data_IF_034054923440
#
_entry.id   IF_034054923440
#
_cell.length_a   1.000
_cell.length_b   1.000
_cell.length_c   1.000
_cell.angle_alpha   90.00
_cell.angle_beta   90.00
_cell.angle_gamma   90.00
#
_symmetry.space_group_name_H-M   'P 1'
#
loop_
_entity.id
_entity.type
_entity.pdbx_description
1 polymer ?
#
# COMPACT_ATOMS: atom_id res chain seq x y z
N UNK A 1 -2.79 5.96 16.32
CA UNK A 1 -2.60 6.51 15.43
C UNK A 1 -1.49 7.45 16.00
N UNK A 2 -2.10 8.73 16.67
CA UNK A 2 -1.48 9.64 17.14
C UNK A 2 0.08 9.41 17.49
N UNK A 3 0.18 8.18 17.65
CA UNK A 3 1.89 7.69 17.92
C UNK A 3 2.72 6.53 16.77
N UNK A 4 1.51 6.58 15.95
CA UNK A 4 2.22 5.58 14.64
C UNK A 4 2.01 3.68 15.12
N UNK A 5 1.23 3.67 16.28
CA UNK A 5 1.04 2.07 16.29
C UNK A 5 -0.13 1.90 15.76
N UNK A 6 -0.48 0.23 15.16
CA UNK A 6 -1.34 0.20 14.00
C UNK A 6 -1.80 -1.00 14.44
N UNK A 7 -0.91 -1.83 15.29
CA UNK A 7 -1.38 -3.35 16.00
C UNK A 7 -3.26 -3.42 16.92
N UNK A 8 -3.16 -2.45 17.10
CA UNK A 8 -4.98 -2.49 17.49
C UNK A 8 -6.09 -1.91 16.76
N UNK A 9 -5.52 -1.65 15.34
CA UNK A 9 -6.84 -1.25 14.45
C UNK A 9 -7.56 -2.31 13.83
N UNK A 10 -8.71 -2.28 13.92
CA UNK A 10 -9.49 -3.51 13.28
C UNK A 10 -9.61 -3.45 11.72
N UNK A 11 -9.58 -4.81 10.83
CA UNK A 11 -9.48 -4.72 9.56
C UNK A 11 -11.11 -4.03 9.05
N UNK A 12 -11.67 -3.69 9.92
CA UNK A 12 -12.96 -3.28 9.37
C UNK A 12 -12.62 -1.46 9.24
N UNK A 13 -12.23 -0.89 10.52
CA UNK A 13 -11.50 0.48 10.41
C UNK A 13 -10.57 0.41 8.78
N UNK A 14 -9.57 -0.11 9.03
CA UNK A 14 -8.58 -0.33 7.69
C UNK A 14 -9.18 -0.51 6.34
N UNK A 15 -10.43 -0.59 6.23
CA UNK A 15 -11.07 -1.15 4.79
C UNK A 15 -12.07 -0.45 5.07
N UNK A 16 -12.36 0.81 6.05
CA UNK A 16 -13.35 2.14 5.74
C UNK A 16 -12.85 3.40 5.29
N UNK A 17 -11.84 3.31 5.50
CA UNK A 17 -10.38 3.83 5.22
C UNK A 17 -9.79 4.19 3.94
N UNK A 18 -9.84 2.77 3.72
CA UNK A 18 -9.37 2.72 2.29
C UNK A 18 -10.32 3.17 1.56
N UNK A 19 -11.26 2.51 1.30
CA UNK A 19 -12.77 2.56 0.49
C UNK A 19 -13.09 4.53 0.34
N UNK A 20 -13.27 4.72 1.36
CA UNK A 20 -13.27 5.75 1.49
C UNK A 20 -11.81 7.06 0.94
N UNK A 21 -10.60 6.53 0.98
CA UNK A 21 -9.57 7.43 0.45
C UNK A 21 -8.89 8.31 1.55
N UNK A 22 -9.05 7.89 3.13
CA UNK A 22 -8.69 8.21 4.14
C UNK A 22 -7.52 7.35 4.34
N UNK A 23 -7.07 6.49 3.91
CA UNK A 23 -5.88 5.42 4.31
C UNK A 23 -4.32 6.55 4.74
N UNK A 24 -4.20 7.44 4.32
CA UNK A 24 -2.99 8.86 4.25
C UNK A 24 -3.13 8.90 6.01
N UNK A 25 -4.68 8.72 6.78
CA UNK A 25 -4.69 9.21 7.93
C UNK A 25 -4.04 8.14 9.16
N UNK A 26 -4.24 6.83 8.13
CA UNK A 26 -4.43 5.67 9.16
C UNK A 26 -2.51 5.66 9.65
N UNK A 27 -1.41 6.23 8.83
CA UNK A 27 -0.02 6.15 8.98
C UNK A 27 0.02 7.72 9.41
N UNK A 28 1.07 8.05 10.25
CA UNK A 28 1.60 9.42 10.38
C UNK A 28 2.02 9.61 9.21
N UNK A 29 1.59 11.17 9.00
CA UNK A 29 1.78 11.54 7.60
C UNK A 29 2.31 13.45 7.82
N UNK A 30 2.97 13.39 6.58
CA UNK A 30 3.21 14.69 6.68
C UNK A 30 2.51 16.13 7.53
N UNK A 31 0.99 15.91 7.54
CA UNK A 31 -0.25 16.35 7.84
C UNK A 31 0.12 16.63 9.34
N UNK A 32 0.32 15.53 9.68
CA UNK A 32 0.44 15.51 11.34
C UNK A 32 1.23 16.25 12.03
N UNK A 33 2.91 15.86 11.61
CA UNK A 33 3.97 17.00 11.67
C UNK A 33 3.74 18.49 11.56
N UNK A 34 2.96 18.76 10.13
CA UNK A 34 2.27 20.05 9.97
C UNK A 34 2.09 20.46 10.90
N UNK A 35 0.76 20.40 11.48
CA UNK A 35 -0.11 20.42 12.66
C UNK A 35 0.83 20.56 13.89
N UNK A 36 2.32 19.76 14.35
CA UNK A 36 2.69 19.87 15.17
C UNK A 36 3.68 21.12 15.50
N UNK A 37 4.10 21.15 14.01
CA UNK A 37 5.16 22.21 13.79
C UNK A 37 4.42 23.34 13.46
N UNK A 38 2.94 24.06 13.61
CA UNK A 38 2.32 24.78 13.40
C UNK A 38 1.60 25.27 14.83
N UNK A 39 1.50 24.32 15.62
CA UNK A 39 1.31 24.04 17.18
C UNK A 39 2.66 24.76 17.80
N UNK A 40 3.69 24.39 17.69
CA UNK A 40 4.78 24.48 18.30
C UNK A 40 4.94 26.17 18.14
N UNK A 41 5.29 26.66 16.49
CA UNK A 41 4.94 27.84 15.94
C UNK A 41 4.02 29.18 16.61
N UNK A 42 2.94 28.35 16.87
CA UNK A 42 2.07 29.34 17.55
C UNK A 42 2.48 29.92 18.95
N UNK A 43 2.89 28.49 19.60
CA UNK A 43 3.09 28.78 21.61
C UNK A 43 4.73 29.35 21.34
N UNK A 44 5.52 29.15 20.49
CA UNK A 44 6.45 30.24 20.59
C UNK A 44 7.16 31.39 19.73
N UNK A 45 5.84 31.69 19.29
CA UNK A 45 5.80 33.06 18.36
C UNK A 45 5.70 34.72 18.98
N UNK A 46 4.91 34.34 20.77
CA UNK A 46 5.12 35.67 21.23
C UNK A 46 6.51 35.76 22.31
N UNK A 47 6.81 34.47 22.30
CA UNK A 47 8.23 34.80 22.97
C UNK A 47 9.49 35.04 21.57
N UNK A 48 9.58 34.85 20.85
CA UNK A 48 10.69 35.08 20.34
C UNK A 48 10.32 37.00 19.52
N UNK A 49 8.98 36.92 19.55
CA UNK A 49 8.37 38.58 19.30
C UNK A 49 9.24 39.66 20.37
N UNK A 50 8.73 38.55 21.82
CA UNK A 50 9.41 39.75 22.78
C UNK A 50 10.79 39.69 23.01
N UNK A 51 11.37 38.30 22.78
CA UNK A 51 13.02 38.42 22.76
C UNK A 51 13.73 38.08 21.18
N UNK A 52 14.08 39.37 20.15
CA UNK A 52 14.50 38.57 19.15
C UNK A 52 15.78 38.20 19.09
N UNK A 53 16.56 38.02 20.08
CA UNK A 53 18.22 37.26 20.36
C UNK A 53 17.54 35.60 20.37
N UNK A 54 16.78 35.45 21.00
CA UNK A 54 16.57 33.91 21.48
C UNK A 54 16.16 33.44 20.44
N UNK A 55 15.67 34.03 19.38
CA UNK A 55 14.62 33.52 18.22
C UNK A 55 15.70 32.48 17.74
N UNK A 56 17.22 31.97 17.60
CA UNK A 56 17.72 31.19 16.58
C UNK A 56 17.64 29.92 17.59
N UNK A 57 17.79 29.91 18.81
CA UNK A 57 17.89 29.14 19.81
C UNK A 57 16.13 29.02 20.03
N UNK A 58 15.12 29.46 19.66
CA UNK A 58 14.04 28.72 19.71
C UNK A 58 13.46 27.54 18.86
N UNK A 59 14.23 28.53 17.57
CA UNK A 59 14.24 27.13 16.44
C UNK A 59 14.62 25.92 16.49
N UNK A 60 16.21 26.19 16.74
CA UNK A 60 16.70 24.73 17.43
C UNK A 60 16.04 23.79 18.28
N UNK A 61 15.70 24.50 19.19
CA UNK A 61 14.81 23.80 20.25
C UNK A 61 13.17 22.74 19.59
N UNK A 62 12.54 23.81 18.34
CA UNK A 62 11.79 23.09 17.85
C UNK A 62 12.41 22.14 17.06
N UNK A 63 13.42 22.29 15.97
CA UNK A 63 14.17 21.49 15.37
C UNK A 63 14.22 20.20 16.40
N UNK A 64 14.60 20.32 17.08
CA UNK A 64 14.88 18.76 18.09
C UNK A 64 14.10 18.38 18.57
N UNK A 65 12.82 19.03 18.99
CA UNK A 65 11.73 18.48 19.76
C UNK A 65 11.00 17.70 18.32
N UNK A 66 11.22 17.77 16.95
CA UNK A 66 10.72 17.50 15.52
C UNK A 66 11.40 16.20 16.00
N UNK A 67 13.02 16.09 15.56
CA UNK A 67 13.74 15.28 15.74
C UNK A 67 13.29 14.48 16.90
N UNK A 68 13.29 14.43 17.83
CA UNK A 68 12.91 13.33 19.17
C UNK A 68 11.94 12.99 18.70
N UNK A 69 11.09 13.66 17.75
CA UNK A 69 9.03 13.28 17.48
C UNK A 69 9.59 12.23 16.63
N UNK A 70 10.48 12.17 15.87
CA UNK A 70 10.65 11.17 14.66
C UNK A 70 11.24 9.99 15.25
N UNK A 71 12.09 9.87 15.46
CA UNK A 71 12.66 8.92 16.66
C UNK A 71 11.61 8.00 17.48
N UNK A 72 10.74 8.76 17.58
CA UNK A 72 9.37 8.49 18.91
C UNK A 72 9.27 7.06 18.04
N UNK A 73 8.20 7.73 17.09
CA UNK A 73 7.39 7.58 15.89
C UNK A 73 8.14 6.29 15.19
N UNK A 74 9.19 6.00 14.97
CA UNK A 74 10.42 4.80 14.65
C UNK A 74 10.57 5.46 12.80
N UNK A 75 11.14 6.20 13.09
CA UNK A 75 11.17 7.28 11.96
C UNK A 75 10.69 6.80 10.29
N UNK A 76 9.41 6.32 10.22
CA UNK A 76 8.78 6.39 8.51
C UNK A 76 9.18 7.12 7.90
N UNK A 77 9.36 7.00 6.26
CA UNK A 77 10.21 7.85 5.62
C UNK A 77 9.62 9.38 5.60
N UNK A 78 7.73 8.82 5.43
CA UNK A 78 7.10 10.33 5.42
C UNK A 78 7.01 11.27 7.01
N UNK A 79 7.69 10.59 7.78
CA UNK A 79 7.84 11.59 8.87
C UNK A 79 9.32 12.03 8.84
N UNK A 80 10.30 11.52 8.78
CA UNK A 80 11.70 11.57 8.24
C UNK A 80 11.43 12.88 7.18
N UNK A 81 10.92 12.89 6.31
CA UNK A 81 10.90 13.52 4.98
C UNK A 81 10.03 14.85 5.85
N UNK A 82 9.04 14.52 6.54
CA UNK A 82 8.25 16.32 6.84
C UNK A 82 8.97 17.14 7.98
N UNK A 83 10.05 16.43 8.63
CA UNK A 83 10.85 16.87 9.73
C UNK A 83 12.05 17.23 9.03
N UNK A 84 12.86 17.06 8.54
CA UNK A 84 14.00 17.58 7.46
C UNK A 84 13.18 18.84 6.54
N UNK A 85 11.65 18.52 6.07
CA UNK A 85 11.62 19.67 5.20
C UNK A 85 11.30 20.58 6.32
N UNK A 86 10.15 20.66 7.62
CA UNK A 86 9.58 21.75 8.34
C UNK A 86 10.87 22.06 9.25
N UNK A 87 12.27 21.43 9.13
CA UNK A 87 13.43 21.77 9.95
C UNK A 87 14.18 22.95 8.87
N UNK A 88 13.90 22.45 7.75
CA UNK A 88 15.05 23.44 6.58
C UNK A 88 13.96 24.79 6.45
N UNK A 89 12.69 24.51 6.09
CA UNK A 89 11.49 26.13 6.05
C UNK A 89 11.66 26.43 7.75
N UNK A 90 11.76 26.02 8.95
CA UNK A 90 12.10 26.77 9.74
C UNK A 90 13.67 27.94 9.82
N UNK A 91 15.08 27.20 9.24
CA UNK A 91 15.81 27.72 9.09
C UNK A 91 16.29 29.11 8.08
N UNK A 92 15.17 28.73 7.08
CA UNK A 92 14.81 29.44 6.13
C UNK A 92 13.96 30.93 6.64
N UNK A 93 13.47 30.98 6.99
CA UNK A 93 12.15 31.90 7.86
C UNK A 93 13.05 32.74 9.02
N UNK A 94 14.74 32.25 8.96
CA UNK A 94 16.38 33.27 9.94
C UNK A 94 16.26 34.35 8.61
N UNK A 95 16.48 33.75 7.37
CA UNK A 95 16.95 34.94 5.91
C UNK A 95 15.72 35.84 5.49
N UNK A 96 16.20 36.82 5.11
CA UNK A 96 15.10 37.86 4.75
C UNK A 96 14.24 37.02 3.49
N UNK A 97 14.95 36.00 2.63
CA UNK A 97 14.08 36.00 0.95
C UNK A 97 13.56 34.78 1.65
N UNK A 98 12.41 34.75 0.61
CA UNK A 98 11.62 33.90 1.09
C UNK A 98 11.72 31.91 0.42
N UNK A 99 11.76 31.24 0.88
CA UNK A 99 12.35 29.84 0.41
C UNK A 99 11.34 29.39 -0.79
N UNK A 100 11.79 28.86 -1.95
CA UNK A 100 11.31 28.46 -2.57
C UNK A 100 10.88 26.99 -2.29
N UNK A 101 9.60 26.64 -1.92
CA UNK A 101 9.65 25.61 -1.79
C UNK A 101 9.72 24.12 -2.52
N UNK A 102 9.86 24.44 -4.08
CA UNK A 102 10.47 23.40 -5.01
C UNK A 102 11.80 23.08 -4.35
N UNK A 103 12.63 23.96 -4.12
CA UNK A 103 13.97 23.75 -3.82
C UNK A 103 14.51 23.07 -2.54
N UNK A 104 13.13 23.54 -1.53
CA UNK A 104 13.36 22.79 -0.35
C UNK A 104 13.05 21.38 -0.33
N UNK A 105 11.89 21.08 -1.42
CA UNK A 105 11.56 19.97 -1.44
C UNK A 105 12.54 18.61 -2.01
N UNK A 106 13.41 19.22 -3.01
CA UNK A 106 14.54 18.66 -4.10
C UNK A 106 16.19 18.44 -2.88
N UNK A 107 16.17 19.14 -1.92
CA UNK A 107 17.23 19.25 -0.67
C UNK A 107 16.60 18.26 0.29
N UNK A 108 15.29 18.10 0.24
CA UNK A 108 14.94 17.22 1.40
C UNK A 108 14.87 15.99 0.70
N UNK A 109 15.02 15.48 -0.37
CA UNK A 109 15.17 14.11 -1.02
C UNK A 109 16.32 13.72 -1.41
N UNK A 110 17.15 14.94 -1.34
CA UNK A 110 18.65 14.63 -1.83
C UNK A 110 19.05 13.87 -0.34
N UNK A 111 19.39 14.89 0.39
CA UNK A 111 19.27 14.28 1.80
C UNK A 111 18.89 13.21 2.37
N UNK A 112 18.14 12.81 2.27
CA UNK A 112 17.22 11.41 2.58
C UNK A 112 17.98 9.86 1.84
N UNK A 113 17.94 10.70 0.55
CA UNK A 113 18.47 9.81 -0.34
C UNK A 113 20.09 9.25 -0.25
N UNK A 114 20.92 10.54 -0.04
CA UNK A 114 22.01 10.48 0.69
C UNK A 114 22.17 9.68 1.81
N UNK A 115 21.77 9.61 3.01
CA UNK A 115 21.48 9.07 4.41
C UNK A 115 21.21 7.25 3.69
N UNK A 116 19.93 6.83 2.66
CA UNK A 116 19.21 5.62 2.44
C UNK A 116 18.57 5.78 0.93
N UNK A 117 19.51 5.66 0.51
CA UNK A 117 18.89 5.20 -1.31
C UNK A 117 17.87 4.29 -1.58
N UNK A 118 17.80 3.76 -0.92
CA UNK A 118 16.21 2.28 -0.58
C UNK A 118 15.62 3.33 -0.64
N UNK A 119 15.08 4.47 0.10
CA UNK A 119 14.13 5.29 0.46
C UNK A 119 13.65 5.40 -1.00
N UNK A 120 14.50 5.28 -1.73
CA UNK A 120 13.56 5.62 -3.42
C UNK A 120 12.55 4.96 -3.87
N UNK A 121 12.76 3.29 -3.58
CA UNK A 121 11.85 2.15 -3.71
C UNK A 121 10.20 2.12 -2.72
N UNK A 122 10.84 2.67 -1.90
CA UNK A 122 9.59 3.07 -0.80
C UNK A 122 8.40 4.05 -1.00
N UNK A 123 7.50 3.02 -1.09
CA UNK A 123 5.76 3.64 -1.06
C UNK A 123 5.66 5.10 -0.77
N UNK A 124 5.58 5.09 0.98
CA UNK A 124 5.90 6.37 1.36
C UNK A 124 6.38 7.35 1.13
N UNK A 125 7.98 7.35 0.74
CA UNK A 125 8.95 7.90 0.26
C UNK A 125 8.17 8.67 -1.28
N UNK A 126 7.66 7.46 -2.28
CA UNK A 126 7.08 7.84 -3.28
C UNK A 126 5.90 8.76 -3.70
N UNK A 127 4.63 8.18 -2.68
CA UNK A 127 3.48 9.08 -2.63
C UNK A 127 3.76 10.02 -1.71
N UNK A 128 4.44 10.56 -1.07
CA UNK A 128 4.49 11.82 0.07
C UNK A 128 5.42 12.74 -1.31
N UNK A 129 6.10 12.56 -1.58
CA UNK A 129 7.28 13.40 -2.58
C UNK A 129 6.34 13.91 -3.75
N UNK A 130 5.53 12.88 -4.39
CA UNK A 130 4.72 13.26 -5.39
C UNK A 130 3.04 14.25 -5.55
N UNK A 131 2.59 13.93 -3.98
CA UNK A 131 1.70 14.58 -3.14
C UNK A 131 2.13 16.32 -3.11
N UNK A 132 3.20 16.20 -2.54
CA UNK A 132 3.62 17.88 -2.10
C UNK A 132 4.16 18.45 -3.45
N UNK A 133 5.19 17.47 -4.28
CA UNK A 133 5.63 17.84 -5.63
C UNK A 133 4.00 18.73 -6.62
N UNK A 134 3.43 17.69 -6.93
CA UNK A 134 1.65 18.00 -7.41
C UNK A 134 1.26 19.59 -6.76
N UNK A 135 0.86 19.17 -4.91
CA UNK A 135 0.49 20.55 -4.36
C UNK A 135 1.47 21.71 -4.67
N UNK A 136 2.72 21.68 -4.80
CA UNK A 136 3.65 22.86 -5.05
C UNK A 136 3.31 23.49 -6.38
N UNK A 137 3.24 22.40 -7.56
CA UNK A 137 2.86 22.84 -8.83
C UNK A 137 1.52 23.66 -8.93
N UNK A 138 0.80 22.43 -9.05
CA UNK A 138 -0.36 22.74 -9.37
C UNK A 138 -1.38 23.08 -8.74
N UNK A 139 -1.71 23.32 -7.46
CA UNK A 139 -2.37 24.03 -6.33
C UNK A 139 -2.54 25.45 -6.87
N UNK A 140 -1.56 26.11 -6.33
CA UNK A 140 -1.49 27.65 -6.62
C UNK A 140 -2.57 28.17 -7.80
N UNK A 141 -2.18 27.15 -9.44
CA UNK A 141 -2.88 27.84 -10.31
C UNK A 141 -4.70 27.25 -10.21
N UNK A 142 -4.89 26.06 -9.55
CA UNK A 142 -5.94 25.49 -9.72
C UNK A 142 -6.93 26.93 -7.97
N UNK A 143 -6.34 27.03 -7.51
CA UNK A 143 -6.58 27.73 -6.73
C UNK A 143 -7.19 29.86 -7.01
N UNK A 144 -6.57 29.89 -7.75
CA UNK A 144 -6.20 31.37 -8.92
C UNK A 144 -7.16 30.94 -9.62
N UNK A 145 -8.03 29.76 -9.78
CA UNK A 145 -8.50 29.55 -11.15
C UNK A 145 -10.19 30.27 -10.68
N UNK A 146 -10.30 30.63 -9.11
CA UNK A 146 -11.88 30.79 -9.03
C UNK A 146 -11.49 31.75 -7.71
N UNK A 147 -11.86 32.98 -8.04
CA UNK A 147 -12.07 34.30 -6.83
C UNK A 147 -13.28 34.16 -6.06
N UNK A 148 -12.60 33.78 -4.56
CA UNK A 148 -13.55 33.83 -3.89
C UNK A 148 -14.04 34.57 -2.79
N UNK A 149 -14.57 35.25 -2.44
CA UNK A 149 -14.64 36.24 -1.61
C UNK A 149 -14.96 36.16 0.18
N UNK A 150 -16.07 35.41 -0.06
CA UNK A 150 -16.55 34.62 0.96
C UNK A 150 -15.24 33.92 1.89
N UNK A 151 -14.97 34.22 3.01
CA UNK A 151 -13.91 33.53 3.94
C UNK A 151 -13.99 31.69 4.33
N UNK A 152 -15.16 31.40 4.65
CA UNK A 152 -15.59 30.47 4.80
C UNK A 152 -15.44 29.48 3.77
N UNK A 153 -15.96 29.91 2.04
CA UNK A 153 -16.15 29.46 1.28
C UNK A 153 -14.60 29.62 0.45
N UNK A 154 -13.79 30.54 0.62
CA UNK A 154 -12.03 30.08 0.66
C UNK A 154 -11.57 29.43 1.30
N UNK A 155 -12.05 29.21 2.49
CA UNK A 155 -11.44 28.01 2.94
C UNK A 155 -11.61 26.49 2.46
N UNK A 156 -12.55 26.58 2.30
CA UNK A 156 -13.04 25.00 1.64
C UNK A 156 -12.76 24.74 0.25
N UNK A 157 -12.22 26.04 -0.17
CA UNK A 157 -11.93 25.98 -1.88
C UNK A 157 -10.45 25.71 -1.65
N UNK A 158 -9.69 26.63 -0.88
CA UNK A 158 -8.42 25.91 -0.40
C UNK A 158 -8.43 24.12 0.03
N UNK A 159 -8.98 23.77 0.86
CA UNK A 159 -9.21 22.52 0.81
C UNK A 159 -8.86 21.94 0.29
N UNK A 160 -10.39 21.83 -0.82
CA UNK A 160 -10.58 21.19 -2.26
C UNK A 160 -9.59 21.62 -3.16
N UNK A 161 -9.02 22.36 -3.63
CA UNK A 161 -7.57 22.53 -4.62
C UNK A 161 -6.44 21.75 -3.94
N UNK A 162 -6.28 21.78 -2.99
CA UNK A 162 -5.34 21.12 -1.93
C UNK A 162 -5.08 19.54 -2.62
N UNK A 163 -6.64 18.90 -2.06
CA UNK A 163 -7.02 17.77 -2.53
C UNK A 163 -6.81 17.46 -3.98
N UNK A 164 -7.11 18.02 -4.87
CA UNK A 164 -7.20 18.25 -6.17
C UNK A 164 -5.99 17.87 -6.66
N UNK A 165 -5.05 18.87 -6.29
CA UNK A 165 -3.57 18.46 -6.13
C UNK A 165 -2.88 17.34 -5.80
N UNK A 166 -2.76 16.93 -4.32
CA UNK A 166 -2.08 16.10 -4.32
C UNK A 166 -2.82 14.63 -4.93
N UNK A 167 -4.01 14.61 -5.33
CA UNK A 167 -4.71 13.27 -5.74
C UNK A 167 -4.45 12.97 -7.06
N UNK A 168 -4.09 14.43 -7.88
CA UNK A 168 -3.53 14.18 -9.12
C UNK A 168 -2.05 13.19 -8.85
N UNK A 169 -1.17 14.39 -8.26
CA UNK A 169 0.24 13.47 -7.87
C UNK A 169 0.25 12.48 -7.53
N UNK A 170 -0.70 11.64 -6.92
CA UNK A 170 -0.56 10.45 -6.01
C UNK A 170 -1.47 9.23 -6.95
N UNK A 171 -2.66 9.62 -7.57
CA UNK A 171 -3.27 8.69 -8.10
C UNK A 171 -2.66 7.80 -9.18
N UNK A 172 -1.88 7.85 -9.91
CA UNK A 172 -1.05 6.61 -10.78
C UNK A 172 -0.43 5.37 -9.42
N UNK A 173 0.33 6.45 -8.37
CA UNK A 173 1.39 5.40 -8.11
C UNK A 173 0.08 4.46 -7.20
N UNK A 174 -1.03 4.93 -6.45
CA UNK A 174 -1.75 4.67 -5.80
C UNK A 174 -2.77 3.49 -6.34
N UNK A 175 -2.72 3.57 -7.76
CA UNK A 175 -3.70 2.54 -8.70
C UNK A 175 -2.42 1.56 -9.06
N UNK A 176 -1.33 1.88 -8.88
CA UNK A 176 -0.07 1.01 -9.00
C UNK A 176 0.12 -0.02 -8.03
N UNK A 177 0.23 0.53 -6.82
CA UNK A 177 0.51 -0.17 -5.37
C UNK A 177 -0.57 -0.96 -4.78
N UNK A 178 -1.75 -0.41 -4.93
CA UNK A 178 -3.37 -0.58 -4.59
C UNK A 178 -4.22 -1.08 -5.28
N UNK A 179 -4.42 -1.39 -6.07
CA UNK A 179 -5.06 -1.43 -7.91
C UNK A 179 -6.76 -1.04 -7.51
N UNK A 180 -6.53 0.34 -6.41
CA UNK A 180 -8.12 0.81 -6.11
C UNK A 180 -7.61 2.14 -6.07
N UNK A 181 -8.86 3.36 -6.61
CA UNK A 181 -9.13 4.46 -6.47
C UNK A 181 -10.42 4.92 -5.93
N UNK A 182 -10.25 5.73 -4.66
CA UNK A 182 -11.85 6.35 -4.53
C UNK A 182 -11.95 7.80 -5.29
N UNK A 183 -13.06 7.29 -5.22
CA UNK A 183 -13.68 8.62 -6.28
C UNK A 183 -14.21 10.11 -5.21
N UNK A 184 -14.56 9.19 -4.06
CA UNK A 184 -15.16 10.07 -3.02
C UNK A 184 -14.02 11.25 -2.45
N UNK A 185 -12.65 10.71 -2.75
CA UNK A 185 -11.39 11.45 -1.95
C UNK A 185 -12.13 13.10 -1.11
N UNK A 186 -12.34 13.77 -2.50
CA UNK A 186 -12.79 15.49 -2.02
C UNK A 186 -13.73 15.59 -1.23
N UNK A 187 -14.63 15.20 -0.92
CA UNK A 187 -15.94 15.15 0.10
C UNK A 187 -14.86 14.38 1.40
N UNK A 188 -14.50 13.59 1.62
CA UNK A 188 -13.88 12.60 2.70
C UNK A 188 -12.16 13.48 3.16
N UNK A 189 -11.27 14.22 2.34
CA UNK A 189 -10.72 15.15 3.03
C UNK A 189 -11.23 16.57 2.86
N UNK A 190 -12.60 16.64 2.74
CA UNK A 190 -13.04 18.05 3.48
C UNK A 190 -13.50 17.70 4.82
N UNK A 191 -13.86 16.66 5.01
CA UNK A 191 -14.28 16.11 6.82
C UNK A 191 -12.62 16.05 7.29
N UNK A 192 -12.10 15.10 6.95
CA UNK A 192 -10.97 14.45 7.85
C UNK A 192 -9.55 15.37 7.90
N UNK A 193 -9.62 16.37 7.09
CA UNK A 193 -8.37 17.34 7.25
C UNK A 193 -8.78 18.17 8.14
N UNK A 194 -9.99 18.51 8.53
CA UNK A 194 -9.88 19.43 9.74
C UNK A 194 -10.48 18.52 11.02
N UNK A 195 -10.71 17.66 11.03
CA UNK A 195 -11.09 16.61 12.02
C UNK A 195 -10.03 16.26 12.47
N UNK A 196 -9.00 15.46 11.88
CA UNK A 196 -7.89 15.12 12.40
C UNK A 196 -6.92 16.32 12.83
N UNK A 197 -7.11 17.27 12.26
CA UNK A 197 -6.28 18.30 13.03
C UNK A 197 -7.08 18.77 14.47
N UNK A 198 -8.18 19.01 14.64
CA UNK A 198 -8.89 18.44 16.17
C UNK A 198 -8.83 17.45 16.94
N UNK A 199 -9.04 16.42 16.29
CA UNK A 199 -8.33 15.34 16.85
C UNK A 199 -7.03 15.51 17.28
N UNK A 200 -5.91 15.57 16.94
CA UNK A 200 -4.15 15.67 17.10
C UNK A 200 -3.71 16.54 18.08
N UNK A 201 -4.91 18.22 17.99
CA UNK A 201 -4.48 19.10 18.98
C UNK A 201 -5.19 18.38 20.05
N UNK A 202 -6.28 18.08 20.58
CA UNK A 202 -7.34 17.53 21.63
C UNK A 202 -6.23 16.41 22.18
N UNK A 203 -5.58 15.39 21.26
CA UNK A 203 -4.82 14.70 22.03
C UNK A 203 -3.71 14.92 22.60
N UNK A 204 -2.64 15.82 22.07
CA UNK A 204 -1.58 16.74 22.61
C UNK A 204 -2.19 17.81 24.00
N UNK A 205 -3.18 18.12 23.84
CA UNK A 205 -3.89 18.66 25.18
C UNK A 205 -4.28 17.70 26.47
N UNK A 206 -4.70 16.48 26.32
CA UNK A 206 -5.24 15.41 26.89
C UNK A 206 -3.35 14.98 27.83
N UNK A 207 -2.82 14.97 26.58
CA UNK A 207 -1.38 14.21 27.51
C UNK A 207 -0.65 15.31 28.38
N UNK A 208 -0.89 16.79 28.10
CA UNK A 208 -0.85 17.32 28.95
C UNK A 208 -1.89 18.07 30.28
N UNK A 209 -2.73 17.27 30.17
CA UNK A 209 -3.77 16.77 31.35
C UNK A 209 -3.44 15.66 32.39
N UNK A 210 -2.60 14.81 31.95
CA UNK A 210 -2.37 13.85 32.91
C UNK A 210 -1.94 14.28 34.34
N UNK A 211 -1.33 15.74 34.60
CA UNK A 211 -1.29 15.72 36.23
C UNK A 211 -3.04 15.84 37.09
N UNK A 212 -3.63 16.08 36.04
CA UNK A 212 -5.13 16.08 35.95
C UNK A 212 -6.15 15.28 36.39
N UNK A 213 -6.17 14.06 36.99
CA UNK A 213 -7.22 12.82 36.59
C UNK A 213 -8.34 12.86 36.26
N UNK A 214 -8.66 13.56 37.17
CA UNK A 214 -10.56 14.12 36.89
C UNK A 214 -10.97 14.99 35.57
N UNK A 215 -9.96 15.96 35.05
CA UNK A 215 -10.16 16.98 33.91
C UNK A 215 -9.89 15.85 32.87
N UNK A 216 -8.98 14.78 32.92
CA UNK A 216 -8.13 14.01 31.75
C UNK A 216 -9.50 13.35 31.41
N UNK A 217 -9.72 12.38 32.23
CA UNK A 217 -11.04 11.71 32.11
C UNK A 217 -12.18 12.38 31.60
N UNK A 218 -12.51 13.58 31.96
CA UNK A 218 -13.72 13.93 31.22
C UNK A 218 -13.40 14.58 29.99
N UNK A 219 -12.09 15.21 29.71
CA UNK A 219 -11.32 15.17 28.07
C UNK A 219 -11.46 14.09 27.26
N UNK A 220 -11.46 12.92 27.88
CA UNK A 220 -10.27 11.39 26.93
C UNK A 220 -12.13 11.42 26.57
N UNK A 221 -13.19 11.57 26.70
CA UNK A 221 -14.63 10.97 26.50
C UNK A 221 -14.74 11.65 25.23
N UNK A 222 -14.51 13.49 25.57
CA UNK A 222 -14.59 13.96 24.34
C UNK A 222 -13.78 13.96 23.37
N UNK A 223 -12.68 13.39 23.34
CA UNK A 223 -11.14 12.92 22.12
C UNK A 223 -12.03 11.29 21.72
N UNK A 224 -12.56 10.74 22.53
CA UNK A 224 -13.19 9.58 21.95
C UNK A 224 -14.56 9.79 20.97
N UNK A 225 -14.77 10.66 21.69
CA UNK A 225 -16.97 11.23 20.78
C UNK A 225 -15.89 11.87 19.43
N UNK A 226 -14.82 12.87 19.58
CA UNK A 226 -14.19 13.29 17.91
C UNK A 226 -14.01 12.39 16.84
N UNK A 227 -13.20 10.87 17.77
CA UNK A 227 -12.51 9.58 16.77
C UNK A 227 -14.42 9.15 16.27
N UNK A 228 -14.86 8.90 17.31
CA UNK A 228 -16.01 8.17 17.29
C UNK A 228 -17.13 8.87 16.10
N UNK A 229 -17.26 10.21 16.12
CA UNK A 229 -17.96 10.85 14.89
C UNK A 229 -16.89 10.70 13.64
N UNK A 230 -16.03 10.76 13.83
CA UNK A 230 -15.04 10.61 12.60
C UNK A 230 -14.79 9.53 11.82
N UNK A 231 -15.14 8.16 12.72
CA UNK A 231 -15.68 6.92 12.40
C UNK A 231 -16.69 6.88 11.29
N UNK A 232 -17.80 7.40 12.18
CA UNK A 232 -18.97 7.32 11.84
C UNK A 232 -19.27 8.07 10.43
N UNK A 233 -18.74 9.02 10.04
CA UNK A 233 -18.59 9.76 8.95
C UNK A 233 -17.93 8.87 7.86
N UNK A 234 -16.73 8.65 8.23
CA UNK A 234 -15.96 7.78 6.93
C UNK A 234 -17.04 6.20 6.53
N UNK A 235 -17.41 5.68 7.33
CA UNK A 235 -18.41 4.67 7.20
C UNK A 235 -19.72 4.95 6.06
N UNK A 236 -20.33 5.97 6.53
CA UNK A 236 -21.31 6.82 5.72
C UNK A 236 -20.56 7.12 4.51
N UNK A 237 -19.60 7.70 4.14
CA UNK A 237 -18.90 7.83 3.03
C UNK A 237 -18.63 6.89 1.79
N UNK A 238 -18.10 5.38 3.02
CA UNK A 238 -17.89 4.29 2.06
C UNK A 238 -18.97 3.90 1.51
N UNK A 239 -20.36 3.89 2.54
CA UNK A 239 -21.75 3.43 1.97
C UNK A 239 -22.61 4.32 0.47
N UNK A 240 -21.75 5.33 0.02
CA UNK A 240 -21.55 5.99 -1.22
C UNK A 240 -21.88 5.22 -2.32
N UNK A 241 -22.70 5.03 -3.32
CA UNK A 241 -22.51 4.13 -4.29
C UNK A 241 -21.39 4.73 -5.30
N UNK A 242 -20.43 3.59 -5.60
CA UNK A 242 -19.15 3.93 -6.58
C UNK A 242 -18.24 4.87 -5.10
N UNK A 243 -18.37 4.73 -4.21
CA UNK A 243 -16.71 5.06 -3.22
C UNK A 243 -15.62 4.86 -4.02
N UNK A 244 -15.67 3.40 -3.82
CA UNK A 244 -14.27 3.64 -4.69
C UNK A 244 -14.44 2.58 -5.78
N UNK A 245 -13.17 2.30 -6.94
CA UNK A 245 -13.38 1.57 -8.27
C UNK A 245 -12.19 0.84 -7.69
N UNK A 246 -12.36 -0.34 -7.61
CA UNK A 246 -11.36 -1.26 -7.33
C UNK A 246 -11.10 -2.41 -8.75
N UNK A 247 -10.37 -3.18 -8.49
CA UNK A 247 -9.52 -3.98 -10.06
C UNK A 247 -8.88 -2.77 -10.41
N UNK A 248 -8.41 -1.66 -10.77
CA UNK A 248 -7.70 -1.20 -11.67
C UNK A 248 -6.40 -1.39 -11.74
N UNK A 249 -6.04 -2.05 -12.85
CA UNK A 249 -4.38 -2.25 -12.72
C UNK A 249 -3.78 -1.05 -13.50
N UNK A 250 -2.45 -1.15 -13.25
CA UNK A 250 -1.86 -0.08 -14.07
C UNK A 250 -0.15 -0.04 -13.97
N UNK A 251 0.40 -0.78 -14.68
CA UNK A 251 2.24 -1.18 -15.08
C UNK A 251 2.90 -0.14 -14.87
N UNK A 252 4.34 -0.45 -14.24
CA UNK A 252 4.96 0.91 -14.67
C UNK A 252 5.51 1.60 -15.83
N UNK A 253 5.18 1.34 -17.30
CA UNK A 253 5.15 1.79 -17.94
C UNK A 253 3.68 2.81 -18.33
N UNK A 254 2.92 2.34 -17.97
CA UNK A 254 1.31 2.98 -17.98
C UNK A 254 1.38 4.44 -16.51
N UNK A 255 1.84 4.03 -15.37
CA UNK A 255 2.65 5.00 -14.58
C UNK A 255 3.28 5.86 -15.30
N UNK A 256 4.30 5.71 -15.49
CA UNK A 256 5.01 6.76 -16.63
C UNK A 256 4.08 7.85 -17.92
N UNK A 257 3.49 7.24 -18.40
CA UNK A 257 3.01 7.61 -19.69
C UNK A 257 1.97 8.10 -19.36
N UNK A 258 1.04 7.91 -17.69
CA UNK A 258 -0.06 8.82 -17.01
C UNK A 258 1.16 10.05 -16.47
N UNK A 259 1.90 10.11 -15.63
CA UNK A 259 2.62 10.96 -15.37
C UNK A 259 3.35 12.51 -16.47
N UNK A 260 3.60 11.40 -17.94
CA UNK A 260 3.94 12.28 -19.01
C UNK A 260 2.69 13.08 -19.20
N UNK A 261 1.49 12.63 -19.59
CA UNK A 261 0.09 13.05 -19.72
C UNK A 261 -0.12 13.85 -18.91
N UNK A 262 -0.06 14.20 -17.25
CA UNK A 262 -0.43 14.53 -16.67
C UNK A 262 0.67 16.00 -16.90
N UNK A 263 2.15 15.69 -17.18
CA UNK A 263 2.89 17.13 -17.40
C UNK A 263 2.65 17.51 -18.51
N UNK A 264 2.26 17.20 -19.37
CA UNK A 264 1.82 17.53 -20.69
C UNK A 264 0.19 18.65 -20.79
N UNK A 265 -0.59 17.82 -20.25
CA UNK A 265 -1.91 18.47 -20.15
C UNK A 265 -1.71 19.79 -18.63
N UNK A 266 -0.57 19.97 -17.72
CA UNK A 266 -0.59 21.04 -17.04
C UNK A 266 0.37 21.81 -17.73
N UNK A 267 1.06 21.27 -18.95
CA UNK A 267 1.96 22.66 -19.37
C UNK A 267 1.20 23.21 -20.37
N UNK A 268 0.11 22.17 -21.11
CA UNK A 268 -0.53 22.89 -22.07
C UNK A 268 -1.98 24.17 -21.07
N UNK A 269 -2.20 23.80 -20.04
CA UNK A 269 -3.48 24.65 -18.62
C UNK A 269 -2.29 25.65 -19.05
N UNK A 270 -1.00 25.72 -18.86
CA UNK A 270 -0.43 27.39 -18.59
C UNK A 270 -0.33 28.08 -19.41
N UNK A 271 -0.68 27.46 -21.00
CA UNK A 271 -1.09 28.69 -21.85
C UNK A 271 -1.64 27.88 -22.82
N UNK A 272 -2.99 27.71 -23.24
CA UNK A 272 -3.76 27.09 -24.28
C UNK A 272 -3.24 27.28 -25.79
N UNK A 273 -2.69 26.75 -26.15
CA UNK A 273 -1.84 26.73 -27.50
C UNK A 273 -2.35 25.26 -28.25
N UNK A 274 -2.70 25.34 -29.88
CA UNK A 274 -3.02 24.29 -30.45
C UNK A 274 -1.81 23.18 -30.26
N UNK A 275 -1.01 23.26 -30.57
CA UNK A 275 0.68 22.52 -30.13
C UNK A 275 0.83 21.92 -28.98
N UNK A 276 0.38 22.86 -27.78
CA UNK A 276 0.51 22.15 -26.29
C UNK A 276 -0.79 21.21 -26.74
N UNK A 277 -1.53 21.54 -27.13
CA UNK A 277 -3.05 20.54 -26.86
C UNK A 277 -2.69 19.20 -27.23
N UNK A 278 -2.52 19.40 -28.54
CA UNK A 278 -1.94 18.36 -29.68
C UNK A 278 -1.20 17.49 -29.20
N UNK A 279 0.34 17.97 -28.33
CA UNK A 279 1.43 17.01 -27.19
C UNK A 279 0.14 16.56 -25.98
N UNK A 280 -0.62 16.98 -25.04
CA UNK A 280 -1.37 16.41 -24.37
C UNK A 280 -2.39 15.31 -24.59
N UNK A 281 -2.66 15.20 -25.89
CA UNK A 281 -3.56 14.25 -26.48
C UNK A 281 -2.87 13.26 -27.56
N UNK A 282 -1.73 13.69 -27.49
CA UNK A 282 -1.00 12.65 -28.36
C UNK A 282 -0.09 11.93 -26.95
N UNK A 283 -0.40 12.15 -25.59
CA UNK A 283 0.18 11.42 -24.72
C UNK A 283 -0.74 10.58 -24.20
N UNK A 284 -1.98 11.49 -24.12
CA UNK A 284 -3.01 10.51 -23.75
C UNK A 284 -3.38 9.52 -24.48
N UNK A 285 -3.47 9.99 -26.02
CA UNK A 285 -3.74 8.59 -27.17
C UNK A 285 -2.42 7.31 -26.39
N UNK A 286 -1.11 7.52 -26.03
CA UNK A 286 0.03 6.75 -25.90
C UNK A 286 -0.52 6.06 -24.50
N UNK A 287 -1.37 6.78 -23.41
CA UNK A 287 -1.67 5.93 -22.29
C UNK A 287 -2.88 4.83 -22.48
N UNK A 288 -3.73 5.14 -23.69
CA UNK A 288 -4.58 4.32 -24.00
C UNK A 288 -4.44 3.42 -24.63
N UNK A 289 -3.31 3.41 -25.78
CA UNK A 289 -2.95 2.60 -26.25
C UNK A 289 -1.93 1.29 -25.85
N UNK A 290 -1.04 1.97 -24.95
CA UNK A 290 -0.63 1.22 -23.78
C UNK A 290 -1.28 0.36 -23.20
N UNK A 291 -2.26 0.83 -22.33
CA UNK A 291 -3.22 0.32 -21.75
C UNK A 291 -4.08 -1.17 -22.69
N UNK A 292 -4.41 -0.80 -23.83
CA UNK A 292 -4.99 -1.30 -24.99
C UNK A 292 -3.91 -2.85 -25.19
N UNK A 293 -2.68 -2.10 -25.11
CA UNK A 293 -1.69 -3.36 -25.81
C UNK A 293 -1.30 -4.43 -24.76
N UNK A 294 -1.44 -3.22 -23.26
CA UNK A 294 -0.85 -4.54 -22.32
C UNK A 294 -2.08 -5.40 -21.77
N UNK A 295 -3.53 -4.69 -21.99
CA UNK A 295 -4.41 -5.96 -21.79
C UNK A 295 -4.40 -7.14 -22.63
N UNK A 296 -4.10 -6.66 -24.35
CA UNK A 296 -3.75 -8.13 -25.34
C UNK A 296 -2.46 -8.72 -24.46
N UNK A 297 -1.76 -8.14 -24.22
CA UNK A 297 -0.76 -8.89 -23.70
C UNK A 297 -0.67 -9.81 -22.54
N UNK A 298 -1.22 -9.45 -21.83
CA UNK A 298 -1.76 -9.96 -20.67
C UNK A 298 -2.63 -10.66 -20.81
N UNK A 299 -3.42 -11.27 -21.54
CA UNK A 299 -4.74 -12.19 -21.79
C UNK A 299 -4.19 -13.26 -20.98
N UNK A 300 -5.15 -14.05 -20.09
CA UNK A 300 -5.16 -15.04 -19.19
C UNK A 300 -4.18 -16.08 -20.24
N UNK A 301 -3.07 -16.69 -20.00
CA UNK A 301 -2.32 -18.01 -20.59
C UNK A 301 -2.99 -18.99 -19.54
N UNK A 302 -3.21 -20.48 -19.65
CA UNK A 302 -3.27 -21.36 -18.79
C UNK A 302 -2.48 -21.63 -18.36
N UNK A 303 -2.01 -21.75 -16.54
CA UNK A 303 -1.07 -22.06 -16.38
C UNK A 303 -1.32 -22.29 -14.55
N UNK A 304 -0.13 -22.47 -13.53
CA UNK A 304 -0.28 -22.61 -12.65
C UNK A 304 0.93 -22.09 -11.80
N UNK A 305 -0.02 -21.41 -10.71
CA UNK A 305 1.01 -20.07 -9.77
C UNK A 305 0.91 -21.20 -8.22
N UNK A 306 2.10 -20.98 -7.15
CA UNK A 306 2.49 -20.99 -6.48
C UNK A 306 2.22 -19.78 -5.77
N UNK A 307 1.44 -19.70 -4.53
CA UNK A 307 1.50 -17.90 -4.00
C UNK A 307 2.62 -18.36 -2.44
N UNK A 308 3.24 -17.59 -2.37
CA UNK A 308 3.97 -16.94 -1.01
C UNK A 308 3.31 -16.31 -0.17
N UNK A 309 2.22 -16.54 0.44
CA UNK A 309 1.20 -15.96 1.25
C UNK A 309 1.11 -16.44 2.78
N UNK A 310 1.75 -16.16 3.79
CA UNK A 310 2.10 -16.45 4.90
C UNK A 310 0.52 -16.65 5.41
N UNK A 311 0.50 -18.17 6.40
CA UNK A 311 -0.51 -18.91 6.48
C UNK A 311 -1.43 -19.64 5.76
N UNK A 312 -1.28 -19.29 4.40
CA UNK A 312 -2.15 -19.52 3.38
C UNK A 312 -2.01 -20.06 2.45
N UNK A 313 -1.39 -21.55 2.29
CA UNK A 313 -0.84 -22.62 1.56
C UNK A 313 -2.00 -22.73 0.49
N UNK A 314 -1.76 -22.12 -1.08
CA UNK A 314 -2.26 -22.64 -1.69
C UNK A 314 -1.61 -22.62 -2.98
N UNK A 315 -1.80 -23.02 -4.15
CA UNK A 315 -2.46 -23.47 -5.76
C UNK A 315 -3.06 -22.66 -6.38
N UNK A 316 -3.08 -22.20 -7.34
CA UNK A 316 -3.91 -21.36 -8.21
C UNK A 316 -4.18 -22.04 -9.54
N UNK A 317 -4.80 -22.83 -10.14
CA UNK A 317 -5.17 -23.44 -11.76
C UNK A 317 -5.73 -22.46 -12.51
N UNK A 318 -5.03 -21.99 -13.47
CA UNK A 318 -5.54 -21.08 -14.11
C UNK A 318 -6.07 -21.44 -15.55
N UNK A 319 -7.41 -20.91 -16.06
CA UNK A 319 -8.18 -21.68 -17.30
C UNK A 319 -7.93 -20.29 -18.09
N UNK A 320 -8.57 -19.56 -17.88
CA UNK A 320 -9.35 -18.54 -18.72
C UNK A 320 -9.35 -17.77 -17.51
N UNK A 321 -10.00 -16.48 -18.04
CA UNK A 321 -9.94 -14.94 -17.49
C UNK A 321 -11.20 -15.28 -16.02
N UNK A 322 -12.27 -16.61 -16.83
CA UNK A 322 -13.64 -16.72 -15.75
C UNK A 322 -13.47 -17.48 -15.09
N UNK A 323 -12.43 -18.73 -15.48
CA UNK A 323 -12.33 -20.38 -15.10
C UNK A 323 -10.97 -20.16 -14.14
N UNK A 324 -10.86 -20.16 -12.78
CA UNK A 324 -9.71 -20.48 -12.07
C UNK A 324 -10.20 -21.14 -10.94
N UNK A 325 -9.06 -21.66 -9.99
CA UNK A 325 -9.16 -22.40 -9.41
C UNK A 325 -7.89 -22.24 -7.95
N UNK A 326 -8.27 -21.74 -6.86
CA UNK A 326 -7.39 -22.04 -5.58
C UNK A 326 -7.52 -23.34 -5.05
N UNK A 327 -6.55 -24.26 -5.38
CA UNK A 327 -6.63 -25.35 -4.30
C UNK A 327 -5.65 -25.70 -3.20
N UNK A 328 -6.10 -25.80 -2.40
CA UNK A 328 -5.88 -26.17 -0.88
C UNK A 328 -6.15 -27.50 -0.14
N UNK A 329 -5.31 -27.85 0.56
CA UNK A 329 -4.77 -28.99 0.80
C UNK A 329 -6.41 -29.86 1.69
N UNK A 330 -6.36 -29.09 3.08
CA UNK A 330 -8.06 -29.45 3.94
C UNK A 330 -8.55 -28.38 4.61
N UNK A 331 -7.76 -26.99 4.91
CA UNK A 331 -8.31 -25.63 5.39
C UNK A 331 -8.99 -25.10 4.34
N UNK A 332 -9.75 -24.59 4.70
CA UNK A 332 -10.48 -23.24 3.70
C UNK A 332 -9.95 -21.90 4.38
N UNK A 333 -8.38 -21.28 3.52
CA UNK A 333 -7.66 -20.38 3.65
C UNK A 333 -8.93 -19.34 4.36
N UNK A 334 -8.36 -17.76 4.69
CA UNK A 334 -9.05 -16.83 5.05
C UNK A 334 -9.21 -15.99 4.06
N UNK A 335 -10.63 -15.99 3.26
CA UNK A 335 -10.55 -15.51 1.95
C UNK A 335 -10.56 -14.05 1.85
N UNK A 336 -10.56 -12.85 2.96
CA UNK A 336 -10.33 -11.90 3.33
C UNK A 336 -8.50 -11.46 2.88
N UNK A 337 -8.12 -12.54 3.79
CA UNK A 337 -6.14 -12.53 3.84
C UNK A 337 -6.02 -12.90 2.36
N UNK A 338 -6.83 -13.62 1.41
CA UNK A 338 -5.93 -14.25 0.33
C UNK A 338 -6.27 -12.49 -0.52
N UNK A 339 -7.72 -12.33 -0.86
CA UNK A 339 -8.40 -11.38 -1.50
C UNK A 339 -7.36 -10.44 -1.28
N UNK A 340 -6.70 -9.41 -0.39
CA UNK A 340 -5.58 -8.55 0.00
C UNK A 340 -4.59 -9.10 -0.79
N UNK A 341 -4.05 -9.79 -0.29
CA UNK A 341 -2.86 -10.40 -0.89
C UNK A 341 -2.42 -10.36 -2.25
N UNK A 342 -3.55 -11.18 -2.90
CA UNK A 342 -3.57 -11.42 -4.61
C UNK A 342 -4.08 -10.88 -6.06
N UNK A 343 -5.42 -10.10 -4.93
CA UNK A 343 -6.25 -9.22 -5.87
C UNK A 343 -5.04 -8.64 -6.98
N UNK A 344 -3.95 -7.76 -6.35
CA UNK A 344 -3.09 -7.06 -7.48
C UNK A 344 -2.97 -8.35 -8.52
N UNK A 345 -2.57 -9.19 -8.43
CA UNK A 345 -1.96 -10.38 -9.32
C UNK A 345 -3.31 -10.56 -10.46
N UNK A 346 -4.21 -11.22 -9.61
CA UNK A 346 -5.42 -11.56 -10.46
C UNK A 346 -5.77 -10.28 -11.12
N UNK A 347 -5.72 -9.25 -10.89
CA UNK A 347 -6.07 -8.13 -11.25
C UNK A 347 -5.24 -7.27 -12.86
N UNK A 348 -3.83 -7.98 -12.50
CA UNK A 348 -3.28 -7.96 -13.61
C UNK A 348 -3.09 -8.82 -14.71
N UNK A 349 -3.75 -10.23 -14.42
CA UNK A 349 -4.19 -11.02 -14.88
C UNK A 349 -5.65 -11.43 -15.47
N UNK A 350 -6.57 -10.10 -15.18
CA UNK A 350 -8.01 -9.84 -15.34
C UNK A 350 -8.37 -10.97 -14.87
N UNK A 351 -8.33 -11.98 -14.36
CA UNK A 351 -9.11 -13.19 -13.62
C UNK A 351 -10.14 -12.45 -12.71
N UNK A 352 -11.12 -13.20 -12.63
CA UNK A 352 -12.50 -13.41 -11.73
C UNK A 352 -11.51 -13.58 -10.49
N UNK A 353 -12.50 -13.40 -9.38
CA UNK A 353 -12.55 -13.73 -8.15
C UNK A 353 -12.38 -15.17 -8.04
N UNK A 354 -10.82 -16.26 -8.05
CA UNK A 354 -10.87 -17.73 -7.97
C UNK A 354 -11.90 -18.38 -7.32
N UNK A 355 -12.54 -19.30 -7.89
CA UNK A 355 -13.42 -20.29 -7.09
C UNK A 355 -12.35 -21.12 -6.14
N UNK A 356 -12.56 -21.42 -4.52
CA UNK A 356 -11.92 -21.65 -3.83
C UNK A 356 -12.14 -23.32 -3.97
N UNK A 357 -10.95 -24.05 -3.46
CA UNK A 357 -11.56 -25.74 -3.78
C UNK A 357 -10.67 -26.26 -3.11
N UNK A 358 -11.37 -26.70 -2.27
CA UNK A 358 -10.75 -28.07 -0.50
C UNK A 358 -11.47 -29.29 -1.08
N UNK A 359 -10.72 -30.22 -0.58
CA UNK A 359 -11.37 -31.90 -0.88
C UNK A 359 -11.44 -32.75 -2.05
N UNK A 360 -12.51 -33.26 -2.10
CA UNK A 360 -12.53 -33.98 -3.24
C UNK A 360 -13.49 -32.70 -4.39
N UNK A 361 -12.94 -32.48 -5.56
CA UNK A 361 -13.47 -31.61 -6.35
C UNK A 361 -13.51 -32.05 -7.54
N UNK A 362 -14.04 -32.29 -8.58
CA UNK A 362 -14.05 -32.66 -10.07
C UNK A 362 -15.07 -31.92 -10.88
N UNK A 363 -14.49 -31.03 -11.85
CA UNK A 363 -14.95 -30.08 -12.97
C UNK A 363 -13.88 -30.81 -14.30
N UNK A 364 -14.94 -30.19 -15.47
CA UNK A 364 -14.41 -30.22 -17.07
C UNK A 364 -13.04 -29.90 -16.61
N UNK A 365 -12.65 -28.86 -15.88
CA UNK A 365 -10.96 -28.36 -16.39
C UNK A 365 -10.18 -28.81 -15.01
N UNK A 366 -10.71 -29.41 -13.52
CA UNK A 366 -9.92 -29.43 -12.92
C UNK A 366 -10.44 -30.83 -12.11
N UNK A 367 -9.55 -31.48 -11.71
CA UNK A 367 -9.89 -32.65 -10.58
C UNK A 367 -8.77 -32.83 -9.05
N UNK A 368 -9.70 -32.94 -8.15
CA UNK A 368 -9.07 -32.54 -7.36
C UNK A 368 -9.83 -33.89 -6.27
N UNK A 369 -8.50 -35.53 -6.00
CA UNK A 369 -8.70 -36.45 -4.82
C UNK A 369 -7.81 -36.62 -4.03
N UNK A 370 -8.21 -36.87 -2.77
CA UNK A 370 -6.86 -36.78 -1.73
C UNK A 370 -5.66 -36.42 -1.98
N UNK A 371 -5.92 -34.89 -2.15
CA UNK A 371 -5.36 -34.06 -2.16
C UNK A 371 -4.12 -33.83 -3.54
N UNK A 372 -4.57 -34.60 -4.22
CA UNK A 372 -3.87 -34.50 -5.85
C UNK A 372 -4.74 -33.98 -6.99
N UNK A 373 -4.02 -32.97 -7.33
CA UNK A 373 -4.95 -31.62 -8.39
C UNK A 373 -4.25 -32.26 -9.80
N UNK A 374 -5.03 -32.53 -10.46
CA UNK A 374 -4.62 -32.97 -12.00
C UNK A 374 -5.51 -31.53 -12.69
N UNK A 375 -4.91 -30.94 -13.28
CA UNK A 375 -5.49 -29.93 -14.04
C UNK A 375 -4.31 -29.80 -15.01
N UNK A 376 -4.74 -29.96 -17.06
CA UNK A 376 -3.95 -29.63 -18.04
C UNK A 376 -3.24 -30.55 -17.87
N UNK A 377 -3.37 -31.55 -17.64
CA UNK A 377 -2.43 -32.99 -17.86
C UNK A 377 -1.43 -32.86 -17.12
N UNK A 378 -1.22 -31.87 -15.72
CA UNK A 378 -0.12 -32.10 -14.96
C UNK A 378 -0.89 -32.67 -13.49
N UNK A 379 0.19 -33.37 -12.72
CA UNK A 379 -0.36 -33.78 -11.53
C UNK A 379 0.42 -32.43 -10.52
N UNK A 380 -0.60 -32.62 -9.03
CA UNK A 380 -0.02 -31.85 -7.92
C UNK A 380 -0.01 -32.12 -6.79
N UNK A 381 1.08 -32.75 -6.07
CA UNK A 381 0.25 -33.36 -5.04
C UNK A 381 0.85 -32.39 -3.39
N UNK A 382 -0.55 -32.40 -2.96
CA UNK A 382 -0.60 -30.94 -1.92
C UNK A 382 -0.36 -31.71 -0.52
N UNK A 383 0.99 -31.62 -0.17
CA UNK A 383 1.49 -32.37 1.54
C UNK A 383 1.10 -31.36 2.45
N UNK A 384 0.00 -31.39 3.24
CA UNK A 384 -0.35 -30.71 4.80
C UNK A 384 -0.18 -31.53 5.15
N UNK A 385 -0.10 -32.69 5.75
CA UNK A 385 -0.28 -33.67 6.63
C UNK A 385 1.04 -34.75 6.24
N UNK A 386 0.62 -36.14 7.37
CA UNK A 386 1.27 -37.05 7.37
C UNK A 386 0.77 -37.93 6.73
N UNK A 387 -0.34 -38.11 5.56
CA UNK A 387 -1.76 -39.34 5.52
C UNK A 387 -0.60 -40.21 4.67
N UNK A 388 0.31 -39.57 3.45
CA UNK A 388 1.19 -40.37 2.72
C UNK A 388 2.75 -41.47 3.26
N UNK A 389 2.91 -40.65 4.66
CA UNK A 389 3.91 -41.14 5.10
C UNK A 389 4.05 -43.04 5.56
N UNK A 390 4.71 -43.49 5.64
CA UNK A 390 4.95 -45.02 5.72
C UNK A 390 4.27 -45.72 5.06
N UNK A 391 3.87 -45.36 3.49
CA UNK A 391 3.21 -46.05 3.03
C UNK A 391 3.99 -46.34 1.55
N UNK A 392 4.27 -47.49 1.09
CA UNK A 392 4.98 -47.54 -0.17
C UNK A 392 3.68 -48.55 -1.55
N UNK A 393 3.90 -48.15 -2.74
CA UNK A 393 3.59 -48.74 -3.77
C UNK A 393 4.61 -49.75 -4.43
N UNK A 394 3.93 -50.71 -5.25
CA UNK A 394 4.40 -51.32 -6.20
C UNK A 394 4.64 -50.18 -7.59
N UNK A 395 3.85 -49.44 -7.85
CA UNK A 395 3.89 -48.75 -8.75
C UNK A 395 3.80 -46.86 -8.51
N UNK A 396 4.69 -46.45 -8.25
CA UNK A 396 5.26 -44.96 -7.75
C UNK A 396 3.94 -44.31 -8.76
N UNK A 397 3.51 -43.12 -8.41
CA UNK A 397 2.21 -41.97 -9.08
C UNK A 397 3.09 -40.95 -9.72
N UNK A 398 3.07 -40.77 -10.96
CA UNK A 398 4.23 -39.59 -11.29
C UNK A 398 3.18 -38.70 -11.48
N UNK A 399 3.74 -37.42 -10.25
CA UNK A 399 3.50 -36.43 -10.14
C UNK A 399 4.40 -35.15 -10.36
N UNK A 400 4.44 -34.60 -11.19
CA UNK A 400 4.80 -33.21 -11.84
C UNK A 400 5.58 -32.19 -10.67
N UNK A 401 4.62 -31.59 -9.82
CA UNK A 401 5.19 -31.01 -8.77
C UNK A 401 4.60 -31.22 -7.32
N UNK A 402 5.21 -31.76 -6.49
CA UNK A 402 4.84 -32.01 -4.96
C UNK A 402 5.10 -30.79 -4.33
N UNK A 403 3.71 -30.17 -3.76
CA UNK A 403 3.89 -29.00 -2.96
C UNK A 403 3.44 -29.31 -1.06
N UNK A 404 4.61 -28.89 -0.61
CA UNK A 404 4.45 -28.86 0.89
C UNK A 404 4.52 -27.84 0.88
N UNK A 405 3.96 -28.20 2.43
CA UNK A 405 3.06 -26.75 3.46
C UNK A 405 3.11 -27.19 4.94
N UNK A 406 2.74 -26.89 5.39
CA UNK A 406 3.15 -27.11 7.25
C UNK A 406 2.17 -27.82 7.19
N UNK A 407 2.46 -28.91 8.37
CA UNK A 407 2.05 -30.12 8.79
C UNK A 407 2.61 -31.35 8.35
N UNK A 408 3.36 -31.08 6.84
CA UNK A 408 4.09 -32.47 6.76
C UNK A 408 5.42 -32.50 7.67
N UNK A 409 5.74 -33.42 8.40
CA UNK A 409 6.95 -33.71 9.23
C UNK A 409 8.02 -34.88 8.98
N UNK A 410 7.29 -35.79 7.87
CA UNK A 410 8.65 -36.68 6.63
C UNK A 410 9.54 -35.94 6.34
N UNK A 411 10.50 -37.22 5.29
CA UNK A 411 11.49 -36.61 4.63
C UNK A 411 10.88 -36.57 3.05
N UNK A 412 11.55 -36.40 2.50
CA UNK A 412 11.41 -36.77 0.69
C UNK A 412 11.78 -37.94 -0.01
N UNK A 413 12.51 -38.51 0.81
CA UNK A 413 13.02 -39.85 0.60
C UNK A 413 11.66 -40.96 1.01
N UNK A 414 11.36 -40.82 1.92
CA UNK A 414 9.91 -41.46 2.45
C UNK A 414 9.10 -41.95 1.04
N UNK A 415 9.03 -40.33 0.40
CA UNK A 415 7.80 -40.25 -0.70
C UNK A 415 8.37 -40.87 -1.82
N UNK A 416 9.41 -41.30 -2.12
CA UNK A 416 10.14 -41.81 -3.49
C UNK A 416 9.30 -43.27 -3.68
N UNK A 417 9.01 -43.76 -2.81
CA UNK A 417 8.62 -45.13 -2.76
C UNK A 417 7.07 -45.32 -3.69
N UNK A 418 6.35 -44.20 -3.07
CA UNK A 418 5.00 -43.60 -3.89
C UNK A 418 4.84 -42.74 -4.84
N UNK A 419 5.70 -41.81 -5.41
CA UNK A 419 5.60 -40.56 -6.00
C UNK A 419 7.26 -40.68 -6.92
N UNK A 420 6.85 -41.00 -8.20
CA UNK A 420 8.06 -40.19 -9.02
C UNK A 420 7.75 -38.46 -9.09
N UNK A 421 8.76 -37.91 -8.90
CA UNK A 421 8.45 -36.42 -8.28
C UNK A 421 9.02 -35.75 -9.53
N UNK A 422 8.55 -34.64 -10.16
CA UNK A 422 9.27 -33.53 -11.24
C UNK A 422 9.91 -32.35 -10.57
N UNK A 423 9.22 -31.91 -9.72
CA UNK A 423 9.51 -30.86 -8.69
C UNK A 423 9.02 -30.63 -7.58
N UNK A 424 10.18 -30.59 -6.48
CA UNK A 424 9.09 -30.46 -4.89
C UNK A 424 9.49 -28.63 -4.91
N UNK A 425 8.17 -28.30 -4.34
CA UNK A 425 7.70 -26.89 -4.12
C UNK A 425 7.38 -26.73 -2.62
N UNK A 426 8.49 -25.82 -1.75
CA UNK A 426 8.63 -25.55 -0.34
C UNK A 426 7.89 -24.17 -0.63
N UNK A 427 6.45 -24.45 0.15
CA UNK A 427 5.60 -23.56 0.82
C UNK A 427 6.38 -22.54 2.06
N UNK A 428 6.13 -21.04 2.22
CA UNK A 428 7.09 -20.21 3.05
C UNK A 428 6.36 -20.55 4.25
N UNK A 429 4.76 -21.23 4.68
CA UNK A 429 4.40 -21.83 5.91
C UNK A 429 5.27 -22.98 6.60
N UNK A 430 6.45 -23.41 5.93
CA UNK A 430 7.16 -24.52 6.79
C UNK A 430 8.29 -23.64 7.49
N UNK A 431 8.60 -23.96 8.65
CA UNK A 431 10.05 -23.53 9.57
C UNK A 431 11.28 -23.87 8.91
N UNK A 432 12.43 -23.24 9.05
CA UNK A 432 13.42 -23.08 8.14
C UNK A 432 14.13 -24.22 8.56
N UNK A 433 13.93 -24.83 9.66
CA UNK A 433 14.58 -26.16 9.62
C UNK A 433 13.87 -27.18 8.81
N UNK A 434 12.98 -27.26 8.71
CA UNK A 434 11.96 -28.12 8.12
C UNK A 434 12.32 -27.76 6.34
N UNK A 435 11.98 -26.87 5.80
CA UNK A 435 12.69 -25.71 4.41
C UNK A 435 14.52 -26.56 4.30
N UNK A 436 15.05 -26.51 5.27
CA UNK A 436 16.65 -26.88 5.06
C UNK A 436 16.81 -28.60 4.78
N UNK A 437 16.01 -28.82 5.88
CA UNK A 437 15.96 -30.56 5.56
C UNK A 437 15.45 -31.09 4.40
N UNK A 438 14.09 -30.55 3.71
CA UNK A 438 13.90 -31.43 2.63
C UNK A 438 14.69 -30.43 1.17
N UNK A 439 15.16 -29.60 1.47
CA UNK A 439 15.99 -29.06 -0.05
C UNK A 439 17.96 -30.14 0.29
N UNK A 440 17.71 -30.26 1.78
CA UNK A 440 18.85 -31.45 1.79
C UNK A 440 18.18 -32.56 1.00
N UNK A 441 17.73 -33.09 1.59
CA UNK A 441 17.01 -34.39 0.97
C UNK A 441 16.42 -34.34 -0.92
N UNK A 442 16.17 -33.41 -1.52
CA UNK A 442 16.27 -32.92 -2.94
C UNK A 442 17.41 -33.06 -3.35
N UNK A 443 18.39 -32.34 -2.65
CA UNK A 443 19.82 -32.55 -3.32
C UNK A 443 20.66 -33.71 -3.43
N UNK A 444 20.56 -34.33 -2.51
CA UNK A 444 20.70 -35.59 -1.97
C UNK A 444 20.35 -36.76 -3.08
N UNK A 445 19.10 -36.36 -3.47
CA UNK A 445 18.22 -37.56 -4.47
C UNK A 445 18.11 -36.56 -5.99
N UNK A 446 19.10 -35.56 -5.99
CA UNK A 446 18.89 -35.01 -7.22
C UNK A 446 17.50 -34.63 -7.93
N UNK A 447 16.53 -34.40 -7.01
CA UNK A 447 15.53 -33.86 -7.68
C UNK A 447 15.34 -32.67 -7.21
N UNK A 448 14.72 -31.33 -8.44
CA UNK A 448 14.76 -30.10 -8.46
C UNK A 448 13.76 -29.37 -6.96
N UNK A 449 14.11 -28.58 -7.10
CA UNK A 449 12.95 -27.82 -5.81
C UNK A 449 13.45 -26.56 -6.32
N UNK A 450 11.96 -25.66 -4.85
CA UNK A 450 11.76 -24.46 -5.36
C UNK A 450 11.34 -24.02 -4.13
N UNK A 451 12.49 -22.86 -3.18
CA UNK A 451 11.87 -22.02 -2.03
C UNK A 451 10.93 -21.28 -2.48
N UNK A 452 9.92 -21.04 -1.87
CA UNK A 452 8.84 -20.24 -1.97
C UNK A 452 9.36 -18.94 -0.97
N UNK A 453 9.98 -19.29 0.20
CA UNK A 453 10.41 -18.20 1.42
C UNK A 453 11.24 -17.60 0.09
N UNK A 454 12.45 -17.99 -0.53
CA UNK A 454 13.39 -16.78 -0.88
C UNK A 454 13.15 -16.42 -2.17
N UNK A 455 12.28 -17.07 -3.06
CA UNK A 455 12.05 -16.42 -4.65
C UNK A 455 10.43 -16.20 -4.71
N UNK A 456 9.95 -15.84 -3.48
CA UNK A 456 8.59 -15.36 -3.82
C UNK A 456 7.66 -16.52 -4.56
N UNK A 457 6.64 -16.13 -4.61
CA UNK A 457 5.25 -16.77 -5.62
C UNK A 457 5.89 -16.68 -7.19
N UNK A 458 5.64 -18.14 -7.49
CA UNK A 458 6.05 -18.56 -8.71
C UNK A 458 5.09 -19.02 -9.80
N UNK A 459 5.41 -18.72 -10.91
CA UNK A 459 4.17 -19.08 -11.97
C UNK A 459 4.28 -19.77 -13.24
N UNK A 460 3.77 -20.90 -13.80
CA UNK A 460 4.38 -22.11 -14.48
C UNK A 460 3.59 -21.58 -15.71
N UNK A 461 3.72 -21.34 -16.75
CA UNK A 461 2.97 -21.35 -18.27
C UNK A 461 2.80 -22.82 -18.85
N UNK A 462 1.58 -23.28 -19.25
CA UNK A 462 1.16 -24.17 -19.53
C UNK A 462 0.88 -24.49 -20.91
#
# INVERSE_FOLDING_TARGET
MTVGDKEELSDDIVETYSVSGASHVLALSGLHIGFLYALLLFVLRPLWRRWRRLKPLLLLLLVLFLVSFAFFTGLSSSVVRSVIMFSLLAFAGLQPEKPLTLNTLAATAFLMLLCKPVWLFDVGFQLSFSAVAAIVLVQPKLYAFWKVDNRFLRYLWGLMTVSMAAQLGTAPLVIFYFSRFSTHFLLTNLWVIPMVSLVLYSAVFLLMLTPLPFVQHLFARVVEALVHVQNEVLRWIERLPGAAVDDIWLDIWGVLLVYLFLGMAYYGFLRLTVRRVCFALLALLAVVSWHSLSIMSNASRQGIAFYSVRGCPVVHCMADNRHSWLACADSLPDMPCLCRALSPHWNRLRLETPRLVAGDYTTSGLSMRNQIVSYAGKRICLLSDNRWRNKSSSHPLSVDYLYVSKGYQGGIEELTSLFSMGMVVLDASLSDYYQNKIANDCVRLGIPYLLLSQKGSYRILL
#
